data_IF_214940500789
#
_entry.id   IF_214940500789
#
_cell.length_a   1.000
_cell.length_b   1.000
_cell.length_c   1.000
_cell.angle_alpha   90.00
_cell.angle_beta   90.00
_cell.angle_gamma   90.00
#
_symmetry.space_group_name_H-M   'P 1'
#
loop_
_entity.id
_entity.type
_entity.pdbx_description
1 polymer ?
#
# COMPACT_ATOMS: atom_id res chain seq x y z
N UNK A 1 32.21 -8.18 11.33
CA UNK A 1 31.72 -9.43 11.55
C UNK A 1 30.61 -10.00 11.10
N UNK A 2 30.39 -11.44 11.02
CA UNK A 2 29.75 -12.46 9.38
C UNK A 2 28.19 -12.63 9.66
N UNK A 3 28.29 -12.24 11.20
CA UNK A 3 26.41 -12.63 12.13
C UNK A 3 26.36 -11.70 12.97
N UNK A 4 24.90 -11.41 12.88
CA UNK A 4 24.28 -11.04 14.45
C UNK A 4 25.01 -11.01 15.87
N UNK A 5 25.47 -12.34 15.90
CA UNK A 5 25.83 -13.31 16.86
C UNK A 5 27.87 -12.73 16.84
N UNK A 6 28.18 -12.79 15.58
CA UNK A 6 29.46 -13.03 15.94
C UNK A 6 30.08 -11.48 14.78
N UNK A 7 30.78 -10.25 16.11
CA UNK A 7 30.87 -9.38 16.10
C UNK A 7 32.53 -9.28 16.29
N UNK A 8 33.20 -9.08 14.77
CA UNK A 8 34.60 -9.29 15.09
C UNK A 8 35.59 -7.61 15.30
N UNK A 9 34.50 -6.24 15.45
CA UNK A 9 34.58 -5.36 16.06
C UNK A 9 33.59 -4.27 16.43
N UNK A 10 33.94 -3.69 17.34
CA UNK A 10 33.46 -2.54 17.96
C UNK A 10 33.68 -1.23 17.85
N UNK A 11 33.25 -0.16 16.90
CA UNK A 11 34.00 1.50 16.82
C UNK A 11 33.34 2.28 17.64
N UNK A 12 33.33 2.47 19.10
CA UNK A 12 32.47 3.88 19.64
C UNK A 12 33.09 5.03 18.75
N UNK A 13 32.11 5.43 18.30
CA UNK A 13 31.41 6.71 17.59
C UNK A 13 30.95 7.69 18.34
N UNK A 14 31.70 8.80 18.94
CA UNK A 14 31.18 9.62 19.69
C UNK A 14 30.36 10.68 18.73
N UNK A 15 28.96 11.12 18.55
CA UNK A 15 28.43 12.70 17.84
C UNK A 15 27.81 13.60 18.12
N UNK A 16 28.03 14.53 17.96
CA UNK A 16 27.77 15.87 18.93
C UNK A 16 26.75 16.13 18.00
N UNK A 17 25.61 15.82 18.43
CA UNK A 17 23.91 16.06 17.77
C UNK A 17 23.83 17.70 18.55
N UNK A 18 23.64 18.51 17.15
CA UNK A 18 22.65 19.66 18.00
C UNK A 18 21.11 19.21 18.20
N UNK A 19 20.80 19.78 18.85
CA UNK A 19 19.30 20.15 19.59
C UNK A 19 18.50 20.16 18.45
N UNK A 20 18.13 20.05 17.64
CA UNK A 20 16.87 20.85 16.37
C UNK A 20 15.90 21.33 16.92
N UNK A 21 15.56 22.40 17.23
CA UNK A 21 14.77 22.80 18.34
C UNK A 21 13.69 23.64 17.42
N UNK A 22 13.61 23.48 15.92
CA UNK A 22 13.01 24.35 15.21
C UNK A 22 11.56 23.34 14.62
N UNK A 23 10.91 23.29 15.60
CA UNK A 23 9.86 22.74 15.46
C UNK A 23 8.86 23.62 15.49
N UNK A 24 8.20 24.38 14.31
CA UNK A 24 7.30 24.76 14.49
C UNK A 24 6.26 24.35 15.64
N UNK A 25 5.36 24.33 16.52
CA UNK A 25 4.51 23.83 17.23
C UNK A 25 4.31 22.34 16.36
N UNK A 26 5.03 21.46 16.94
CA UNK A 26 4.28 19.86 17.15
C UNK A 26 3.40 19.85 17.80
N UNK A 27 2.27 19.37 17.72
CA UNK A 27 1.17 18.79 18.53
C UNK A 27 1.78 17.98 19.89
N UNK A 28 0.82 17.81 20.73
CA UNK A 28 1.61 17.51 22.27
C UNK A 28 1.13 15.17 21.42
N UNK A 29 -0.51 14.78 20.89
CA UNK A 29 -0.43 13.90 20.39
C UNK A 29 0.79 13.20 19.25
N UNK A 30 1.73 13.79 19.00
CA UNK A 30 2.94 13.38 18.66
C UNK A 30 4.29 13.28 18.70
N UNK A 31 4.34 13.64 20.18
CA UNK A 31 5.20 13.65 21.49
C UNK A 31 5.06 12.56 22.38
N UNK A 32 3.30 12.65 22.26
CA UNK A 32 3.19 11.63 23.59
C UNK A 32 1.93 10.74 22.75
N UNK A 33 2.12 9.43 22.27
CA UNK A 33 1.53 8.68 21.53
C UNK A 33 0.17 8.11 22.47
N UNK A 34 -0.86 8.95 22.21
CA UNK A 34 -2.02 8.74 22.81
C UNK A 34 -2.70 8.73 21.87
N UNK A 35 -3.74 7.50 21.22
CA UNK A 35 -4.82 7.49 20.69
C UNK A 35 -4.50 7.20 19.35
N UNK A 36 -5.79 7.71 18.24
CA UNK A 36 -5.50 8.15 17.04
C UNK A 36 -5.38 9.01 16.58
N UNK A 37 -4.44 9.49 16.05
CA UNK A 37 -4.40 11.35 15.09
C UNK A 37 -5.82 11.49 14.30
N UNK A 38 -6.29 12.52 14.46
CA UNK A 38 -7.59 12.71 13.67
C UNK A 38 -7.45 12.98 12.04
N UNK A 39 -7.79 13.35 11.29
CA UNK A 39 -7.79 13.92 9.80
C UNK A 39 -7.39 15.47 10.34
N UNK A 40 -7.82 15.89 10.83
CA UNK A 40 -7.67 17.52 11.56
C UNK A 40 -6.13 17.83 12.35
N UNK A 41 -5.73 16.82 13.06
CA UNK A 41 -4.59 16.61 13.76
C UNK A 41 -3.43 16.16 12.53
N UNK A 42 -3.59 15.60 11.28
CA UNK A 42 -2.52 14.94 10.20
C UNK A 42 -2.46 16.70 9.44
N UNK A 43 -3.71 17.34 8.85
CA UNK A 43 -3.81 18.36 8.79
C UNK A 43 -2.98 19.70 8.70
N UNK A 44 -3.53 19.57 10.31
CA UNK A 44 -2.24 20.93 11.72
C UNK A 44 -0.51 20.35 10.93
N UNK A 45 -0.63 19.26 11.29
CA UNK A 45 0.93 18.65 11.48
C UNK A 45 1.59 18.70 10.12
N UNK A 46 0.80 18.74 8.85
CA UNK A 46 1.52 18.48 7.64
C UNK A 46 1.33 19.67 6.88
N UNK A 47 0.56 20.80 7.60
CA UNK A 47 -0.17 21.90 6.66
C UNK A 47 -0.67 21.46 5.33
N UNK A 48 -1.01 19.88 4.85
CA UNK A 48 -1.70 19.62 3.66
C UNK A 48 -3.03 19.14 4.33
N UNK A 49 -4.01 19.52 3.53
CA UNK A 49 -5.51 19.31 3.34
C UNK A 49 -5.25 17.81 2.81
N UNK A 50 -6.24 16.80 3.29
CA UNK A 50 -6.80 15.60 3.17
C UNK A 50 -7.65 15.43 2.04
N UNK A 51 -7.52 15.37 0.64
CA UNK A 51 -8.92 15.02 0.08
C UNK A 51 -10.42 14.19 0.56
N UNK A 52 -11.29 14.61 0.67
CA UNK A 52 -12.22 14.43 0.79
C UNK A 52 -12.60 12.88 0.20
N UNK A 53 -12.85 11.88 0.85
CA UNK A 53 -13.38 10.20 0.49
C UNK A 53 -13.92 10.55 -0.76
N UNK A 54 -13.30 10.20 -2.47
CA UNK A 54 -14.32 9.89 -2.98
C UNK A 54 -14.38 9.04 -3.18
N UNK A 55 -15.48 8.59 -3.95
CA UNK A 55 -16.19 6.91 -4.78
C UNK A 55 -15.78 7.21 -6.03
N UNK A 56 -15.02 6.18 -6.52
CA UNK A 56 -14.84 6.37 -8.01
C UNK A 56 -16.16 5.84 -8.74
N UNK A 57 -16.19 6.26 -9.37
CA UNK A 57 -17.17 5.29 -11.03
C UNK A 57 -16.30 5.14 -11.94
N UNK A 58 -17.27 3.90 -12.80
CA UNK A 58 -16.48 3.36 -13.83
C UNK A 58 -16.29 4.38 -15.01
N UNK A 59 -15.00 4.73 -15.24
CA UNK A 59 -14.12 5.54 -16.08
C UNK A 59 -13.42 6.48 -15.32
N UNK A 60 -13.71 6.15 -14.10
CA UNK A 60 -12.49 7.31 -13.55
C UNK A 60 -10.95 6.29 -13.26
N UNK A 61 -11.55 5.20 -13.10
CA UNK A 61 -10.43 4.22 -12.55
C UNK A 61 -9.20 4.41 -13.73
N UNK A 62 -7.62 4.46 -12.94
CA UNK A 62 -6.65 3.94 -13.18
C UNK A 62 -6.01 3.35 -12.56
N UNK A 63 -4.59 2.95 -13.15
CA UNK A 63 -3.75 1.93 -12.46
C UNK A 63 -3.20 2.21 -11.25
N UNK A 64 -3.42 3.72 -10.32
CA UNK A 64 -2.95 3.83 -8.92
C UNK A 64 -4.33 3.69 -8.04
N UNK A 65 -5.28 2.82 -8.42
CA UNK A 65 -6.60 2.51 -8.04
C UNK A 65 -6.28 1.35 -7.39
N UNK A 66 -6.70 0.75 -6.12
CA UNK A 66 -6.30 -0.18 -5.52
C UNK A 66 -7.63 -1.01 -5.69
N UNK A 67 -7.17 -2.68 -5.75
CA UNK A 67 -8.02 -3.52 -5.83
C UNK A 67 -9.71 -3.04 -4.92
N UNK A 68 -9.49 -2.90 -3.70
CA UNK A 68 -10.49 -2.57 -2.62
C UNK A 68 -11.70 -1.78 -3.44
N UNK A 69 -10.81 -0.59 -3.77
CA UNK A 69 -11.71 0.34 -4.37
C UNK A 69 -12.95 0.09 -5.69
N UNK A 70 -11.71 -0.57 -6.24
CA UNK A 70 -12.33 -1.27 -7.65
C UNK A 70 -13.06 -2.52 -7.20
N UNK A 71 -13.03 -3.15 -6.49
CA UNK A 71 -13.83 -4.43 -5.98
C UNK A 71 -15.51 -4.21 -6.13
N UNK A 72 -15.86 -3.20 -5.96
CA UNK A 72 -17.49 -2.45 -5.69
C UNK A 72 -18.00 -2.82 -7.44
N UNK A 73 -17.17 -2.61 -8.12
CA UNK A 73 -17.42 -2.14 -9.36
C UNK A 73 -17.05 -3.17 -10.84
N UNK A 74 -16.29 -4.13 -10.31
CA UNK A 74 -15.32 -5.23 -10.85
C UNK A 74 -14.82 -6.70 -10.27
N UNK A 75 -15.72 -7.73 -10.92
CA UNK A 75 -15.53 -8.86 -10.91
C UNK A 75 -14.31 -9.59 -11.05
N UNK A 76 -13.68 -8.95 -12.12
CA UNK A 76 -12.01 -9.38 -12.95
C UNK A 76 -10.87 -8.84 -12.10
N UNK A 77 -11.55 -7.77 -10.87
CA UNK A 77 -10.51 -7.24 -9.96
C UNK A 77 -10.30 -7.79 -8.62
N UNK A 78 -11.44 -8.56 -8.68
CA UNK A 78 -11.85 -9.41 -7.19
C UNK A 78 -10.65 -10.95 -7.56
N UNK A 79 -11.23 -11.44 -9.04
CA UNK A 79 -10.13 -12.79 -9.44
C UNK A 79 -8.54 -12.23 -9.37
N UNK A 80 -7.68 -11.04 -9.85
CA UNK A 80 -6.53 -10.83 -9.74
C UNK A 80 -6.21 -10.78 -8.45
N UNK A 81 -6.95 -10.02 -7.60
CA UNK A 81 -6.64 -9.84 -6.17
C UNK A 81 -6.52 -11.23 -5.26
N UNK A 82 -7.51 -12.30 -6.09
CA UNK A 82 -7.51 -13.42 -4.80
C UNK A 82 -6.36 -14.50 -6.08
N UNK A 83 -5.81 -14.67 -6.77
CA UNK A 83 -5.02 -15.06 -7.50
C UNK A 83 -3.72 -14.80 -7.02
N UNK A 84 -3.47 -13.47 -7.10
CA UNK A 84 -2.13 -12.82 -6.17
C UNK A 84 -1.91 -12.81 -4.80
N UNK A 85 -3.43 -13.01 -4.00
CA UNK A 85 -3.53 -13.41 -2.42
C UNK A 85 -2.75 -14.97 -2.30
N UNK A 86 -4.03 -15.58 -3.50
CA UNK A 86 -3.41 -17.56 -3.26
C UNK A 86 -2.13 -17.33 -3.97
N UNK A 87 -1.65 -16.81 -4.59
CA UNK A 87 0.16 -16.94 -4.92
C UNK A 87 0.86 -16.83 -3.50
N UNK A 88 0.29 -15.56 -3.04
CA UNK A 88 1.47 -15.11 -1.98
C UNK A 88 1.00 -16.16 -0.36
N UNK A 89 -0.03 -16.54 -0.51
CA UNK A 89 -0.27 -17.59 0.94
C UNK A 89 -0.18 -18.05 0.38
N UNK A 90 0.18 -19.33 -0.26
CA UNK A 90 0.14 -20.25 -0.88
C UNK A 90 0.65 -21.05 0.31
N UNK A 91 2.05 -21.19 1.02
CA UNK A 91 2.54 -21.67 1.70
C UNK A 91 2.30 -21.32 3.34
N UNK A 92 1.04 -21.05 3.72
CA UNK A 92 0.79 -20.50 4.71
C UNK A 92 -0.17 -21.96 5.56
N UNK A 93 0.19 -22.15 6.60
CA UNK A 93 -0.61 -23.25 7.29
C UNK A 93 -2.17 -22.88 7.76
N UNK A 94 -2.11 -21.31 8.01
CA UNK A 94 -3.63 -21.15 8.20
C UNK A 94 -3.77 -19.94 6.94
N UNK A 95 -4.88 -20.04 6.71
CA UNK A 95 -4.65 -19.43 5.14
C UNK A 95 -5.78 -18.37 5.90
N UNK A 96 -6.31 -18.38 7.13
CA UNK A 96 -7.90 -17.01 7.43
C UNK A 96 -6.58 -16.46 8.75
N UNK A 97 -5.60 -17.24 9.17
CA UNK A 97 -4.58 -16.63 10.60
C UNK A 97 -4.60 -15.32 10.10
N UNK A 98 -3.94 -14.69 11.27
CA UNK A 98 -3.51 -13.30 10.86
C UNK A 98 -2.81 -12.36 10.07
N UNK A 99 -1.63 -13.17 9.74
CA UNK A 99 -0.52 -13.61 9.04
C UNK A 99 -1.47 -13.76 7.46
N UNK A 100 -1.95 -14.30 6.89
CA UNK A 100 -2.24 -14.38 6.25
C UNK A 100 -3.77 -13.20 5.75
N UNK A 101 -4.46 -13.03 6.60
CA UNK A 101 -5.04 -11.46 6.63
C UNK A 101 -4.21 -10.34 6.62
N UNK A 102 -3.49 -10.46 6.87
CA UNK A 102 -2.02 -9.04 7.10
C UNK A 102 -2.07 -9.19 5.72
N UNK A 103 -1.36 -10.14 4.93
CA UNK A 103 -0.82 -10.47 3.55
C UNK A 103 -2.61 -9.80 2.37
N UNK A 104 -3.37 -10.32 2.77
CA UNK A 104 -4.56 -9.94 2.23
C UNK A 104 -4.93 -8.30 2.13
N UNK A 105 -4.38 -7.60 3.34
CA UNK A 105 -5.09 -6.43 3.30
C UNK A 105 -4.03 -5.59 2.36
N UNK A 106 -2.83 -6.17 2.65
CA UNK A 106 -1.63 -5.30 2.00
C UNK A 106 -1.71 -5.26 0.31
N UNK A 107 -2.30 -6.47 0.34
CA UNK A 107 -2.73 -6.66 -1.60
C UNK A 107 -4.00 -6.02 -1.70
N UNK A 108 -4.78 -5.99 -1.38
CA UNK A 108 -5.77 -5.11 -1.35
C UNK A 108 -5.67 -3.62 -1.41
N UNK A 109 -5.21 -3.06 -0.46
CA UNK A 109 -4.71 -1.67 -0.17
C UNK A 109 -3.63 -1.23 -1.36
N UNK A 110 -2.95 -1.90 -2.14
CA UNK A 110 -1.72 -1.37 -2.74
C UNK A 110 -2.21 -1.05 -4.16
N UNK A 111 -2.07 -0.01 -4.70
CA UNK A 111 -1.92 0.11 -5.78
C UNK A 111 -1.43 -0.59 -7.12
N UNK A 112 -2.48 -1.38 -8.05
CA UNK A 112 -2.62 -2.17 -8.92
C UNK A 112 -1.38 -2.12 -9.57
N UNK A 113 -0.53 -0.75 -10.06
CA UNK A 113 0.86 -0.80 -10.73
C UNK A 113 1.91 -1.05 -9.77
N UNK A 114 1.70 -0.87 -8.64
CA UNK A 114 2.50 -1.63 -7.45
C UNK A 114 2.75 -3.15 -7.29
N UNK A 115 1.47 -3.54 -7.21
CA UNK A 115 1.43 -4.89 -7.36
C UNK A 115 2.10 -5.87 -8.50
N UNK A 116 1.84 -5.57 -9.78
CA UNK A 116 2.72 -5.59 -11.10
C UNK A 116 3.90 -5.72 -10.77
N UNK A 117 4.30 -4.74 -10.72
CA UNK A 117 5.99 -4.56 -9.87
C UNK A 117 6.37 -5.25 -9.12
N UNK A 118 5.54 -5.34 -7.94
CA UNK A 118 6.06 -6.33 -7.06
C UNK A 118 6.34 -7.57 -7.14
N UNK A 119 5.38 -7.83 -8.29
CA UNK A 119 4.55 -9.70 -8.61
C UNK A 119 6.03 -10.61 -9.13
N UNK A 120 6.79 -9.95 -9.27
CA UNK A 120 8.13 -10.73 -9.91
C UNK A 120 7.89 -11.12 -11.50
N UNK A 121 6.35 -10.44 -12.47
CA UNK A 121 6.14 -11.07 -13.52
C UNK A 121 4.67 -12.06 -13.52
N UNK A 122 4.06 -12.19 -11.93
CA UNK A 122 3.23 -12.82 -11.94
C UNK A 122 1.88 -12.00 -12.20
N UNK A 123 2.32 -10.89 -12.53
CA UNK A 123 1.13 -9.90 -12.79
C UNK A 123 1.75 -9.06 -13.81
N UNK A 124 1.55 -8.99 -15.18
CA UNK A 124 2.35 -8.61 -15.94
C UNK A 124 1.37 -7.14 -16.12
N UNK A 125 2.02 -6.07 -16.82
CA UNK A 125 0.99 -4.78 -16.54
C UNK A 125 0.78 -4.45 -17.60
N UNK A 126 0.21 -5.44 -18.85
CA UNK A 126 -0.72 -5.38 -19.54
C UNK A 126 -1.95 -6.11 -19.26
N UNK A 127 -1.74 -6.79 -18.31
CA UNK A 127 -2.53 -7.11 -17.27
C UNK A 127 -3.74 -6.19 -16.52
N UNK A 128 -2.64 -5.56 -16.00
CA UNK A 128 -2.83 -4.21 -15.42
C UNK A 128 -3.83 -3.21 -16.53
N UNK A 129 -3.68 -3.18 -17.61
CA UNK A 129 -4.00 -2.08 -18.19
C UNK A 129 -5.43 -2.92 -18.59
N UNK A 130 -5.72 -3.74 -18.91
CA UNK A 130 -7.36 -4.31 -19.09
C UNK A 130 -7.82 -4.52 -18.25
N UNK A 131 -7.47 -4.80 -16.94
CA UNK A 131 -8.19 -4.89 -15.76
C UNK A 131 -8.95 -3.32 -15.48
N UNK A 132 -8.16 -2.16 -15.70
CA UNK A 132 -8.37 -0.64 -15.48
C UNK A 132 -8.89 -0.49 -16.84
N UNK A 133 -8.74 -1.12 -18.10
CA UNK A 133 -10.26 -0.91 -19.11
C UNK A 133 -11.51 -1.45 -18.69
N UNK A 134 -11.09 -2.28 -18.28
CA UNK A 134 -12.66 -3.55 -17.47
C UNK A 134 -13.32 -2.77 -16.95
N UNK A 135 -12.50 -2.24 -15.95
CA UNK A 135 -13.27 -1.78 -14.56
C UNK A 135 -13.55 -0.42 -15.15
N UNK A 136 -13.57 0.32 -16.11
CA UNK A 136 -13.85 1.42 -16.99
C UNK A 136 -15.28 1.62 -17.39
N UNK A 137 -15.31 0.28 -17.98
CA UNK A 137 -16.37 -0.80 -19.25
C UNK A 137 -15.45 -0.04 -20.49
N UNK A 138 -14.33 0.12 -20.95
CA UNK A 138 -13.40 0.43 -22.12
C UNK A 138 -13.09 -0.76 -22.77
N UNK A 139 -14.15 -1.78 -23.24
CA UNK A 139 -13.87 -3.15 -23.79
C UNK A 139 -13.40 -3.15 -25.41
N UNK A 140 -12.93 -1.71 -25.81
CA UNK A 140 -12.04 -2.32 -26.72
C UNK A 140 -11.02 -1.84 -26.36
N UNK A 141 -10.41 -1.21 -25.35
CA UNK A 141 -9.04 -1.19 -24.97
C UNK A 141 -8.72 -2.45 -24.57
N UNK A 142 -9.01 -3.04 -23.70
CA UNK A 142 -9.06 -4.50 -23.16
C UNK A 142 -8.76 -5.73 -23.97
N UNK A 143 -9.21 -5.14 -25.54
CA UNK A 143 -8.40 -6.12 -26.67
C UNK A 143 -7.61 -6.06 -26.90
N UNK A 144 -7.30 -4.41 -27.57
CA UNK A 144 -6.12 -4.07 -28.06
C UNK A 144 -4.45 -3.26 -27.28
N UNK A 145 -4.49 -3.82 -26.18
CA UNK A 145 -3.47 -3.30 -25.48
C UNK A 145 -3.24 -4.45 -24.26
#
# INVERSE_FOLDING_TARGET
GTSVTNIDAVLPVSFTGETFNNFATIPNWYTTLSGKPSVQDFEQLTDQKVPAPHEFVPGEFTRLNTPREMKKHSLLLRLVAWITVKIRTKDYIDKQGPEAKFQQAIVLDTPLIRLAQQASGALKLSMVDRLVAAANHQYVKMIFR
#
